data_IF_484657504832
#
_entry.id   IF_484657504832
#
_cell.length_a   1.000
_cell.length_b   1.000
_cell.length_c   1.000
_cell.angle_alpha   90.00
_cell.angle_beta   90.00
_cell.angle_gamma   90.00
#
_symmetry.space_group_name_H-M   'P 1'
#
loop_
_entity.id
_entity.type
_entity.pdbx_description
1 polymer ?
#
# COMPACT_ATOMS: atom_id res chain seq x y z
N UNK A 1 21.22 11.34 -10.12
CA UNK A 1 21.50 10.00 -10.11
C UNK A 1 22.29 10.27 -8.59
N UNK A 2 22.03 9.51 -7.80
CA UNK A 2 22.08 8.82 -6.60
C UNK A 2 23.67 8.53 -6.75
N UNK A 3 24.20 8.63 -5.04
CA UNK A 3 25.74 8.74 -5.13
C UNK A 3 25.65 7.53 -5.12
N UNK A 4 25.39 6.35 -4.54
CA UNK A 4 25.15 4.68 -4.67
C UNK A 4 25.28 4.38 -5.80
N UNK A 5 24.79 4.92 -7.19
CA UNK A 5 24.75 4.70 -8.63
C UNK A 5 25.82 4.91 -8.94
N UNK A 6 26.37 6.25 -8.69
CA UNK A 6 28.03 6.97 -8.86
C UNK A 6 28.65 5.83 -8.57
N UNK A 7 29.06 5.52 -7.41
CA UNK A 7 29.98 4.88 -6.74
C UNK A 7 30.05 3.24 -7.60
N UNK A 8 29.07 2.38 -7.86
CA UNK A 8 28.78 1.60 -8.60
C UNK A 8 29.37 1.37 -9.75
N UNK A 9 29.06 2.42 -10.58
CA UNK A 9 29.46 2.64 -12.49
C UNK A 9 31.45 2.88 -11.86
N UNK A 10 31.37 3.84 -11.08
CA UNK A 10 32.86 4.40 -10.58
C UNK A 10 33.46 3.33 -11.17
N UNK A 11 33.36 1.85 -10.03
CA UNK A 11 33.50 0.65 -9.65
C UNK A 11 34.35 -0.21 -10.56
N UNK A 12 32.66 -0.68 -11.13
CA UNK A 12 33.23 -1.15 -12.56
C UNK A 12 34.15 -0.63 -13.55
N UNK A 13 34.02 0.92 -13.60
CA UNK A 13 35.23 1.31 -14.83
C UNK A 13 36.53 1.09 -14.03
N UNK A 14 36.86 0.77 -12.84
CA UNK A 14 38.41 0.69 -12.85
C UNK A 14 38.53 -0.42 -12.45
N UNK A 15 37.84 -1.98 -12.31
CA UNK A 15 38.41 -2.90 -12.93
C UNK A 15 37.89 -3.45 -14.17
N UNK A 16 37.68 -2.86 -15.30
CA UNK A 16 37.17 -2.54 -16.51
C UNK A 16 38.75 -1.73 -17.31
N UNK A 17 39.17 -1.05 -16.75
CA UNK A 17 40.60 -0.45 -17.25
C UNK A 17 41.31 -1.09 -18.17
N UNK A 18 42.14 -2.15 -16.87
CA UNK A 18 43.38 -2.97 -17.24
C UNK A 18 43.04 -3.94 -18.56
N UNK A 19 41.58 -4.30 -18.20
CA UNK A 19 40.97 -5.67 -19.28
C UNK A 19 40.97 -4.65 -20.53
N UNK A 20 40.70 -3.85 -21.11
CA UNK A 20 40.59 -2.69 -21.83
C UNK A 20 42.15 -2.53 -23.10
N UNK A 21 42.68 -2.37 -22.04
CA UNK A 21 44.32 -2.48 -22.74
C UNK A 21 44.72 -3.51 -22.84
N UNK A 22 44.31 -5.10 -22.37
CA UNK A 22 44.84 -6.24 -22.69
C UNK A 22 44.12 -6.93 -23.85
N UNK A 23 42.96 -5.96 -24.49
CA UNK A 23 42.15 -6.91 -25.33
C UNK A 23 42.37 -5.84 -26.49
N UNK A 24 43.35 -6.23 -27.24
CA UNK A 24 43.32 -5.88 -28.65
C UNK A 24 42.56 -6.98 -29.57
N UNK A 25 41.22 -6.35 -29.93
CA UNK A 25 40.15 -6.89 -30.32
C UNK A 25 40.61 -6.87 -32.46
N UNK A 26 41.64 -7.45 -32.84
CA UNK A 26 41.93 -7.81 -33.85
C UNK A 26 40.75 -8.73 -34.80
N UNK A 27 40.15 -8.81 -36.05
CA UNK A 27 39.50 -10.32 -36.43
C UNK A 27 40.46 -11.36 -37.05
N UNK A 28 41.36 -10.64 -36.65
CA UNK A 28 42.88 -12.23 -37.58
C UNK A 28 43.81 -12.60 -36.49
N UNK A 29 44.01 -11.84 -35.48
CA UNK A 29 44.63 -12.01 -33.90
C UNK A 29 46.22 -12.15 -34.43
N UNK A 30 46.53 -11.51 -35.64
CA UNK A 30 47.74 -10.65 -35.36
C UNK A 30 48.43 -9.82 -34.84
N UNK A 31 49.21 -9.68 -33.29
CA UNK A 31 49.64 -9.04 -32.69
C UNK A 31 51.25 -8.54 -33.82
N UNK A 32 50.91 -7.30 -33.94
CA UNK A 32 52.55 -6.55 -34.44
C UNK A 32 53.69 -6.31 -33.48
N UNK A 33 53.94 -7.25 -32.72
CA UNK A 33 55.12 -7.52 -31.76
C UNK A 33 56.24 -7.04 -32.93
N UNK A 34 56.74 -5.55 -32.11
CA UNK A 34 57.64 -5.10 -33.00
C UNK A 34 58.93 -5.88 -32.71
N UNK A 35 59.41 -6.65 -33.86
CA UNK A 35 60.82 -7.44 -33.93
C UNK A 35 61.79 -6.36 -34.73
N UNK A 36 62.36 -5.80 -33.93
CA UNK A 36 64.02 -5.15 -34.63
C UNK A 36 64.45 -6.21 -35.75
N UNK A 37 65.18 -5.55 -36.94
CA UNK A 37 65.74 -5.29 -37.93
C UNK A 37 66.17 -6.88 -38.33
N UNK A 38 66.17 -7.76 -39.35
CA UNK A 38 66.85 -8.05 -40.29
C UNK A 38 66.86 -8.71 -41.19
N UNK A 39 66.87 -8.67 -42.64
CA UNK A 39 66.73 -9.57 -43.84
C UNK A 39 66.08 -9.29 -44.87
N UNK A 40 65.99 -8.42 -45.72
CA UNK A 40 65.37 -7.96 -47.12
C UNK A 40 65.96 -9.07 -47.42
N UNK A 41 65.39 -9.80 -48.74
CA UNK A 41 65.82 -10.79 -49.56
C UNK A 41 64.62 -11.87 -50.14
N UNK A 42 63.80 -12.24 -49.37
CA UNK A 42 62.70 -13.27 -49.58
C UNK A 42 61.39 -13.26 -49.56
N UNK A 43 60.69 -11.84 -49.59
CA UNK A 43 59.49 -11.86 -49.51
C UNK A 43 58.30 -11.05 -50.91
N UNK A 44 59.61 -11.13 -52.11
CA UNK A 44 59.14 -10.61 -53.37
C UNK A 44 58.74 -11.73 -54.11
N UNK A 45 58.41 -13.31 -53.61
CA UNK A 45 58.42 -14.13 -54.66
C UNK A 45 56.89 -14.80 -54.39
N UNK A 46 55.92 -14.31 -53.70
CA UNK A 46 54.56 -14.39 -53.80
C UNK A 46 53.67 -12.97 -53.65
N UNK A 47 53.89 -12.21 -54.80
CA UNK A 47 53.26 -11.33 -55.40
C UNK A 47 52.47 -11.32 -56.40
N UNK A 48 52.47 -12.60 -56.70
CA UNK A 48 51.64 -12.68 -58.48
C UNK A 48 50.66 -13.49 -58.34
N UNK A 49 49.39 -13.25 -58.35
CA UNK A 49 48.12 -13.93 -58.59
C UNK A 49 47.28 -14.47 -57.17
N UNK A 50 47.38 -13.24 -56.70
CA UNK A 50 46.24 -13.03 -55.15
C UNK A 50 44.65 -12.29 -56.11
N UNK A 51 44.01 -13.09 -56.87
CA UNK A 51 43.05 -13.01 -56.44
C UNK A 51 42.20 -13.93 -55.45
N UNK A 52 40.91 -13.11 -54.70
CA UNK A 52 41.03 -13.56 -53.76
C UNK A 52 39.67 -15.13 -53.77
N UNK A 53 40.20 -16.33 -53.07
CA UNK A 53 39.46 -17.32 -53.12
C UNK A 53 38.12 -17.14 -53.41
N UNK A 54 37.34 -18.16 -54.60
CA UNK A 54 35.75 -17.62 -54.60
C UNK A 54 35.10 -18.47 -53.42
N UNK A 55 36.13 -19.34 -52.67
CA UNK A 55 35.46 -19.25 -51.52
C UNK A 55 35.22 -18.34 -50.15
N UNK A 56 36.17 -17.75 -50.35
CA UNK A 56 36.38 -16.73 -48.94
C UNK A 56 35.73 -15.31 -49.86
N UNK A 57 35.69 -14.78 -50.67
CA UNK A 57 33.90 -13.94 -51.22
C UNK A 57 32.82 -14.71 -50.69
N UNK A 58 32.74 -16.02 -50.88
CA UNK A 58 31.07 -16.26 -50.57
C UNK A 58 31.08 -16.36 -49.22
N UNK A 59 32.15 -16.39 -48.76
CA UNK A 59 32.16 -16.88 -47.11
C UNK A 59 31.64 -15.17 -46.31
N UNK A 60 32.43 -14.34 -46.79
CA UNK A 60 32.24 -12.92 -46.35
C UNK A 60 30.99 -11.87 -47.02
N UNK A 61 30.46 -12.56 -48.02
CA UNK A 61 28.91 -12.28 -48.56
C UNK A 61 27.71 -13.04 -47.14
N UNK A 62 28.03 -14.16 -47.04
CA UNK A 62 27.03 -15.03 -45.91
C UNK A 62 27.45 -14.30 -44.73
N UNK A 63 28.86 -14.02 -44.51
CA UNK A 63 29.12 -13.69 -42.93
C UNK A 63 28.23 -12.09 -42.45
N UNK A 64 28.22 -11.20 -43.84
CA UNK A 64 27.74 -9.58 -43.53
C UNK A 64 25.99 -10.00 -43.51
N UNK A 65 25.51 -11.13 -44.46
CA UNK A 65 23.83 -11.08 -44.70
C UNK A 65 23.72 -11.39 -43.06
N UNK A 66 24.45 -12.41 -42.64
CA UNK A 66 24.35 -12.63 -41.13
C UNK A 66 24.57 -11.79 -39.89
N UNK A 67 25.23 -10.92 -40.61
CA UNK A 67 25.23 -9.83 -39.72
C UNK A 67 24.40 -8.66 -39.92
N UNK A 68 23.75 -9.00 -40.98
CA UNK A 68 22.53 -7.26 -41.21
C UNK A 68 21.22 -7.74 -40.63
N UNK A 69 21.27 -9.69 -40.71
CA UNK A 69 20.18 -10.60 -40.52
C UNK A 69 20.03 -10.32 -38.60
N UNK A 70 20.78 -10.24 -38.43
CA UNK A 70 21.19 -9.91 -36.38
C UNK A 70 20.93 -8.90 -36.06
N UNK A 71 21.32 -7.72 -36.97
CA UNK A 71 20.63 -5.98 -36.54
C UNK A 71 19.72 -5.59 -36.81
N UNK A 72 18.79 -6.19 -37.93
CA UNK A 72 17.94 -5.88 -38.03
C UNK A 72 16.89 -7.09 -36.80
N UNK A 73 16.92 -7.76 -37.00
CA UNK A 73 16.28 -8.79 -35.72
C UNK A 73 16.11 -8.08 -34.34
N UNK A 74 17.65 -7.63 -34.09
CA UNK A 74 17.81 -6.69 -32.78
C UNK A 74 16.85 -5.05 -32.80
N UNK A 75 17.35 -4.70 -34.30
CA UNK A 75 15.91 -3.44 -34.26
C UNK A 75 14.84 -3.62 -34.29
N UNK A 76 14.11 -5.06 -34.98
CA UNK A 76 13.08 -5.46 -34.19
C UNK A 76 12.43 -5.36 -32.87
N UNK A 77 13.19 -6.07 -31.93
CA UNK A 77 12.90 -6.34 -30.73
C UNK A 77 12.88 -4.97 -29.98
N UNK A 78 14.10 -4.44 -30.42
CA UNK A 78 14.29 -2.98 -29.66
C UNK A 78 12.91 -1.93 -29.41
N UNK A 79 12.11 -2.29 -31.13
CA UNK A 79 11.50 -1.24 -31.86
C UNK A 79 9.82 -1.70 -30.65
N UNK A 80 9.89 -3.56 -30.73
CA UNK A 80 8.82 -4.12 -30.24
C UNK A 80 8.62 -4.02 -28.52
N UNK A 81 10.00 -3.70 -27.89
CA UNK A 81 9.93 -3.11 -26.23
C UNK A 81 9.65 -1.76 -26.29
N UNK A 82 9.60 -0.97 -26.74
CA UNK A 82 9.43 0.23 -26.85
C UNK A 82 8.16 0.68 -26.98
N UNK A 83 7.22 -0.34 -27.89
CA UNK A 83 5.82 -0.25 -28.02
C UNK A 83 5.04 -0.83 -27.11
N UNK A 84 5.74 -2.37 -26.57
CA UNK A 84 5.65 -2.79 -24.95
C UNK A 84 5.06 -1.62 -23.78
N UNK A 85 6.54 -1.08 -23.49
CA UNK A 85 6.60 -0.38 -22.69
C UNK A 85 5.49 0.92 -22.97
N UNK A 86 5.27 1.79 -24.40
CA UNK A 86 4.63 3.14 -24.01
C UNK A 86 2.80 2.24 -24.06
N UNK A 87 2.65 0.98 -24.42
CA UNK A 87 1.41 0.72 -24.29
C UNK A 87 0.76 0.25 -22.79
N UNK A 88 1.91 -0.23 -22.22
CA UNK A 88 1.91 -0.32 -20.58
C UNK A 88 1.43 0.33 -19.72
N UNK A 89 2.28 1.54 -20.14
CA UNK A 89 2.58 3.05 -19.89
C UNK A 89 1.18 3.61 -19.24
N UNK A 90 0.01 3.68 -21.41
CA UNK A 90 -0.81 4.20 -21.26
C UNK A 90 -1.75 3.19 -20.53
N UNK A 91 -2.21 1.82 -20.49
CA UNK A 91 -2.39 1.46 -19.84
C UNK A 91 -2.48 2.01 -18.26
N UNK A 92 -1.82 1.87 -17.46
CA UNK A 92 -1.19 2.32 -16.21
C UNK A 92 -1.87 3.99 -15.97
N UNK A 93 -1.70 4.46 -16.70
CA UNK A 93 -1.77 5.95 -16.66
C UNK A 93 -3.72 5.82 -16.96
N UNK A 94 -4.23 4.86 -18.13
CA UNK A 94 -5.76 5.34 -17.88
C UNK A 94 -6.19 4.49 -16.59
N UNK A 95 -5.58 3.13 -15.74
CA UNK A 95 -6.06 2.56 -14.46
C UNK A 95 -6.21 3.47 -13.45
N UNK A 96 -5.08 4.16 -13.27
CA UNK A 96 -4.88 5.30 -12.60
C UNK A 96 -6.05 6.28 -12.35
N UNK A 97 -6.30 6.85 -13.59
CA UNK A 97 -7.19 7.70 -13.90
C UNK A 97 -8.50 7.34 -13.45
N UNK A 98 -8.97 6.03 -13.79
CA UNK A 98 -10.48 5.55 -13.31
C UNK A 98 -10.37 4.95 -12.09
N UNK A 99 -8.90 4.43 -11.50
CA UNK A 99 -9.44 4.41 -10.03
C UNK A 99 -9.93 5.67 -9.36
N UNK A 100 -9.05 7.00 -9.38
CA UNK A 100 -8.50 8.09 -9.01
C UNK A 100 -10.51 8.95 -9.45
N UNK A 101 -10.77 8.70 -10.10
CA UNK A 101 -12.12 8.99 -10.41
C UNK A 101 -13.42 8.26 -9.69
N UNK A 102 -13.51 6.98 -9.71
CA UNK A 102 -13.78 5.89 -8.67
C UNK A 102 -13.34 6.32 -7.08
N UNK A 103 -12.72 6.55 -6.62
CA UNK A 103 -12.38 7.24 -5.00
C UNK A 103 -12.61 7.95 -4.85
N UNK A 104 -13.03 8.77 -5.79
CA UNK A 104 -13.19 10.56 -5.20
C UNK A 104 -15.02 10.54 -5.26
N UNK A 105 -15.67 9.47 -6.03
CA UNK A 105 -17.22 9.43 -6.02
C UNK A 105 -17.57 8.48 -4.90
N UNK A 106 -16.80 7.65 -4.47
CA UNK A 106 -16.81 6.68 -3.08
C UNK A 106 -16.42 7.65 -2.45
N UNK A 107 -15.88 8.79 -2.24
CA UNK A 107 -15.62 9.85 -0.82
C UNK A 107 -16.95 10.60 -0.94
N UNK A 108 -16.73 11.07 -1.94
CA UNK A 108 -18.17 12.14 -2.12
C UNK A 108 -19.73 11.35 -1.31
N UNK A 109 -19.91 10.10 -1.63
CA UNK A 109 -21.12 9.57 -1.38
C UNK A 109 -20.94 9.05 0.51
N UNK A 110 -19.70 9.07 0.60
CA UNK A 110 -19.38 8.59 1.96
C UNK A 110 -19.58 10.19 2.58
N UNK A 111 -19.56 11.06 1.98
CA UNK A 111 -20.10 12.58 3.18
C UNK A 111 -21.08 12.99 2.61
N UNK A 112 -21.92 12.85 1.98
CA UNK A 112 -23.09 12.68 1.78
C UNK A 112 -24.30 11.70 2.80
N UNK A 113 -23.67 10.56 3.01
CA UNK A 113 -23.60 9.63 4.00
C UNK A 113 -23.75 10.07 5.47
N UNK A 114 -22.61 10.96 5.46
CA UNK A 114 -22.16 11.49 6.70
C UNK A 114 -22.56 12.95 7.08
N UNK A 115 -22.94 13.41 5.90
CA UNK A 115 -24.43 14.54 6.13
C UNK A 115 -25.50 14.28 6.34
N UNK A 116 -25.99 13.66 6.06
CA UNK A 116 -26.78 12.66 5.98
C UNK A 116 -27.39 12.30 7.78
N UNK A 117 -26.41 11.80 8.24
CA UNK A 117 -26.32 11.21 9.75
C UNK A 117 -26.24 12.70 10.34
N UNK A 118 -25.78 13.51 10.30
CA UNK A 118 -25.08 14.64 10.84
C UNK A 118 -27.15 15.71 10.98
N UNK A 119 -27.23 15.57 9.94
CA UNK A 119 -29.06 16.00 9.53
C UNK A 119 -30.07 15.45 10.66
N UNK A 120 -29.61 14.07 10.63
CA UNK A 120 -30.89 13.33 11.38
C UNK A 120 -30.22 13.69 12.92
N UNK A 121 -29.31 13.76 13.43
CA UNK A 121 -28.58 14.18 14.66
C UNK A 121 -28.64 14.76 15.36
N UNK A 122 -28.98 16.34 13.97
CA UNK A 122 -29.77 17.61 14.37
C UNK A 122 -30.64 17.71 14.63
N UNK A 123 -31.60 16.65 14.07
CA UNK A 123 -33.02 17.06 13.84
C UNK A 123 -33.48 15.68 15.38
N UNK A 124 -33.20 14.96 15.75
CA UNK A 124 -33.27 14.30 16.91
C UNK A 124 -32.79 14.97 18.13
N UNK A 125 -31.74 16.29 18.14
CA UNK A 125 -31.22 16.87 19.29
C UNK A 125 -32.51 17.77 19.36
N UNK A 126 -32.67 18.40 17.93
CA UNK A 126 -33.77 19.56 18.52
C UNK A 126 -35.42 18.76 18.97
N UNK A 127 -35.93 17.72 18.17
CA UNK A 127 -36.75 16.95 19.15
C UNK A 127 -36.55 17.18 20.40
N UNK A 128 -35.54 16.66 20.77
CA UNK A 128 -35.24 16.29 22.30
C UNK A 128 -35.65 17.61 23.38
N UNK A 129 -35.09 18.44 22.84
CA UNK A 129 -35.54 20.46 23.19
C UNK A 129 -36.61 20.39 23.86
N UNK A 130 -37.57 19.78 22.94
CA UNK A 130 -38.99 19.93 22.89
C UNK A 130 -39.59 19.23 24.14
N UNK A 131 -39.27 18.36 24.34
CA UNK A 131 -39.89 17.30 24.97
C UNK A 131 -39.39 17.22 26.27
N UNK A 132 -40.54 17.07 27.31
CA UNK A 132 -40.79 16.61 28.93
C UNK A 132 -40.06 15.95 29.65
N UNK A 133 -39.29 16.02 30.69
CA UNK A 133 -38.17 14.42 31.01
C UNK A 133 -39.12 13.98 31.45
N UNK A 134 -40.42 13.68 31.87
CA UNK A 134 -41.24 12.87 32.02
C UNK A 134 -41.38 12.06 31.19
N UNK A 135 -41.01 12.04 29.49
CA UNK A 135 -41.83 11.25 29.00
C UNK A 135 -40.66 9.88 28.39
N UNK A 136 -41.04 9.05 28.94
CA UNK A 136 -40.38 7.79 28.19
C UNK A 136 -39.44 7.61 26.95
N UNK A 137 -40.13 8.35 25.53
CA UNK A 137 -39.41 9.01 24.42
C UNK A 137 -38.62 9.39 24.76
N UNK A 138 -38.42 10.11 25.55
CA UNK A 138 -36.71 11.15 25.35
C UNK A 138 -35.32 9.88 25.73
N UNK A 139 -35.96 9.20 26.52
CA UNK A 139 -34.57 7.96 26.59
C UNK A 139 -34.38 7.32 25.30
N UNK A 140 -35.38 6.75 24.22
CA UNK A 140 -34.84 6.31 23.23
C UNK A 140 -33.95 6.94 22.63
N UNK A 141 -34.91 8.50 22.43
CA UNK A 141 -34.04 9.57 21.35
C UNK A 141 -32.65 9.47 21.90
N UNK A 142 -32.00 9.55 22.89
CA UNK A 142 -30.56 9.80 23.62
C UNK A 142 -30.04 8.85 23.19
N UNK A 143 -30.61 7.21 23.54
CA UNK A 143 -29.81 6.21 23.16
C UNK A 143 -29.47 6.28 22.10
N UNK A 144 -30.39 6.85 20.58
CA UNK A 144 -30.29 6.83 19.68
C UNK A 144 -28.62 8.08 18.82
N UNK A 145 -28.61 9.10 19.66
CA UNK A 145 -28.15 10.14 19.71
C UNK A 145 -26.97 9.73 20.33
N UNK A 146 -26.70 8.69 21.45
CA UNK A 146 -25.31 7.88 22.15
C UNK A 146 -25.44 7.02 20.81
N UNK A 147 -24.32 6.78 20.40
CA UNK A 147 -24.07 5.79 19.54
C UNK A 147 -23.23 4.89 20.46
N UNK A 148 -24.04 3.62 21.01
CA UNK A 148 -23.37 2.84 22.12
C UNK A 148 -23.21 1.81 21.46
N UNK A 149 -22.72 1.72 20.11
CA UNK A 149 -21.69 0.64 19.52
C UNK A 149 -20.62 0.36 20.11
N UNK A 150 -20.41 -0.32 21.00
CA UNK A 150 -19.37 -0.56 21.43
C UNK A 150 -18.09 -1.38 20.48
N UNK A 151 -17.20 -0.28 19.91
CA UNK A 151 -16.34 -1.02 18.84
C UNK A 151 -15.19 -2.04 19.43
N UNK A 152 -15.64 -3.02 19.76
CA UNK A 152 -14.85 -4.14 20.15
C UNK A 152 -13.62 -4.28 19.79
N UNK A 153 -12.41 -3.88 20.26
CA UNK A 153 -11.40 -3.51 19.30
C UNK A 153 -10.73 -4.95 19.48
N UNK A 154 -11.52 -5.93 19.07
CA UNK A 154 -11.08 -7.34 19.26
C UNK A 154 -11.04 -7.74 17.37
N UNK A 155 -10.31 -7.68 16.80
CA UNK A 155 -10.05 -7.88 15.17
C UNK A 155 -8.60 -6.86 14.86
N UNK A 156 -7.54 -7.88 14.23
CA UNK A 156 -6.43 -6.80 13.66
C UNK A 156 -6.60 -6.50 12.74
N UNK A 157 -6.41 -5.17 13.25
CA UNK A 157 -6.06 -3.48 11.97
C UNK A 157 -5.08 -2.81 12.98
N UNK A 158 -3.71 -3.33 11.86
CA UNK A 158 -2.66 -2.43 12.56
C UNK A 158 -2.70 -1.15 12.01
N UNK A 159 -3.82 -0.20 11.08
CA UNK A 159 -4.43 0.69 10.50
C UNK A 159 -5.57 1.59 11.13
N UNK A 160 -5.55 1.37 12.30
CA UNK A 160 -6.87 2.07 13.01
C UNK A 160 -6.22 3.39 14.07
N UNK A 161 -5.69 4.17 13.64
CA UNK A 161 -5.04 5.39 14.09
C UNK A 161 -6.10 6.02 15.06
N UNK A 162 -6.78 5.85 16.39
CA UNK A 162 -7.67 6.52 16.96
C UNK A 162 -7.44 7.96 17.17
N UNK A 163 -7.98 8.79 16.26
CA UNK A 163 -8.29 9.92 16.40
C UNK A 163 -8.99 10.82 17.05
N UNK A 164 -8.25 11.78 18.11
CA UNK A 164 -8.95 12.14 19.44
C UNK A 164 -9.41 10.85 20.54
N UNK A 165 -8.61 11.72 21.70
CA UNK A 165 -8.26 10.61 22.73
C UNK A 165 -9.68 10.58 23.94
N UNK A 166 -9.96 9.18 23.61
CA UNK A 166 -10.29 8.48 25.01
C UNK A 166 -10.22 7.31 25.05
N UNK A 167 -8.84 6.99 25.79
CA UNK A 167 -8.87 5.71 26.09
C UNK A 167 -9.91 5.16 26.83
N UNK A 168 -10.77 3.86 26.67
CA UNK A 168 -11.89 3.65 27.26
C UNK A 168 -11.27 2.86 29.51
N UNK A 169 -11.01 3.96 30.01
CA UNK A 169 -10.90 3.60 30.72
C UNK A 169 -11.93 3.00 31.87
N UNK A 170 -13.30 3.65 31.16
CA UNK A 170 -14.62 3.25 31.86
C UNK A 170 -15.33 2.03 31.22
N UNK A 171 -15.20 0.91 31.89
CA UNK A 171 -16.21 -0.25 31.06
C UNK A 171 -17.32 -0.23 31.18
N UNK A 172 -17.79 0.36 30.17
CA UNK A 172 -19.29 0.73 29.13
C UNK A 172 -19.80 -0.42 29.47
N UNK A 173 -19.61 -1.56 29.15
CA UNK A 173 -19.42 -3.06 29.16
C UNK A 173 -20.21 -3.61 30.74
N UNK A 174 -19.37 -2.78 31.77
CA UNK A 174 -19.69 -3.11 32.99
C UNK A 174 -21.20 -2.44 33.82
N UNK A 175 -20.84 -1.40 33.27
CA UNK A 175 -22.11 -0.08 32.89
C UNK A 175 -23.55 -0.75 32.26
N UNK A 176 -23.48 -1.48 31.72
CA UNK A 176 -24.46 -1.83 30.71
C UNK A 176 -25.04 -2.57 32.01
N UNK A 177 -24.23 -3.81 32.25
CA UNK A 177 -24.72 -5.10 32.30
C UNK A 177 -24.87 -4.65 34.12
N UNK A 178 -24.60 -3.75 34.36
CA UNK A 178 -25.55 -3.52 35.99
C UNK A 178 -26.46 -2.55 35.68
N UNK A 179 -26.55 -1.87 34.77
CA UNK A 179 -28.12 -1.03 34.64
C UNK A 179 -28.84 -2.11 34.14
N UNK A 180 -28.88 -2.83 33.15
CA UNK A 180 -29.53 -4.47 32.80
C UNK A 180 -29.64 -4.81 34.22
N UNK A 181 -29.09 -5.07 34.83
CA UNK A 181 -29.17 -6.23 36.41
C UNK A 181 -30.19 -5.55 37.30
N UNK A 182 -30.05 -3.72 37.22
CA UNK A 182 -31.02 -3.26 38.27
C UNK A 182 -32.40 -2.49 37.98
N UNK A 183 -32.54 -3.28 36.36
CA UNK A 183 -33.51 -2.81 35.23
C UNK A 183 -34.58 -4.56 35.44
N UNK A 184 -33.91 -5.71 35.63
CA UNK A 184 -34.41 -6.92 35.65
C UNK A 184 -34.16 -7.51 37.63
N UNK A 185 -33.69 -6.98 38.33
CA UNK A 185 -33.45 -6.87 39.68
C UNK A 185 -33.72 -5.54 40.17
N UNK A 186 -34.50 -4.87 40.63
CA UNK A 186 -34.44 -3.57 40.96
C UNK A 186 -34.44 -3.96 42.62
N UNK A 187 -33.44 -2.91 43.32
CA UNK A 187 -32.95 -3.61 44.36
C UNK A 187 -34.17 -3.34 46.06
N UNK A 188 -34.74 -4.01 46.43
CA UNK A 188 -35.85 -3.73 47.30
C UNK A 188 -35.33 -2.99 48.20
N UNK A 189 -36.10 -1.88 48.02
CA UNK A 189 -35.58 -0.45 48.96
C UNK A 189 -35.70 -0.93 50.21
N UNK A 190 -34.98 -0.61 50.95
CA UNK A 190 -35.45 -1.30 52.18
C UNK A 190 -36.37 -0.82 53.23
N UNK A 191 -38.01 -1.31 53.10
CA UNK A 191 -38.97 -1.18 53.54
C UNK A 191 -39.53 -1.86 54.42
N UNK A 192 -38.94 -3.05 54.84
CA UNK A 192 -39.29 -4.25 55.95
C UNK A 192 -38.76 -4.16 57.61
N UNK A 193 -37.44 -3.19 57.45
CA UNK A 193 -37.09 -3.10 58.91
C UNK A 193 -37.99 -1.90 59.97
N UNK A 194 -38.34 -0.58 58.97
CA UNK A 194 -39.28 0.13 59.49
C UNK A 194 -40.92 -0.34 60.28
N UNK A 195 -41.39 -1.25 59.34
CA UNK A 195 -42.63 -1.73 59.81
C UNK A 195 -42.47 -2.54 60.67
N UNK A 196 -41.28 -3.33 60.70
CA UNK A 196 -41.23 -4.75 62.34
C UNK A 196 -41.15 -3.72 63.49
N UNK A 197 -40.34 -3.05 63.08
CA UNK A 197 -40.04 -1.77 64.35
C UNK A 197 -41.04 -1.30 65.25
N UNK A 198 -41.76 -0.52 63.94
CA UNK A 198 -43.18 0.21 64.43
C UNK A 198 -44.33 -0.69 64.81
N UNK A 199 -44.71 -1.71 64.66
CA UNK A 199 -45.38 -2.76 65.07
C UNK A 199 -45.01 -3.25 66.08
N UNK A 200 -44.22 -3.24 66.57
CA UNK A 200 -43.07 -3.77 68.41
C UNK A 200 -42.89 -2.89 68.79
N UNK A 201 -42.89 -1.78 68.24
CA UNK A 201 -42.93 -0.21 69.42
C UNK A 201 -44.46 -0.36 69.63
N UNK A 202 -45.68 0.11 68.90
CA UNK A 202 -47.13 -0.26 68.97
C UNK A 202 -47.57 -1.10 69.68
N UNK A 203 -46.69 -2.26 69.85
CA UNK A 203 -47.34 -3.40 70.77
C UNK A 203 -46.68 -3.32 72.24
N UNK A 204 -45.54 -2.78 72.19
CA UNK A 204 -45.63 -1.97 73.64
C UNK A 204 -45.54 -1.41 74.41
N UNK A 205 -46.17 -0.15 73.38
CA UNK A 205 -47.30 0.84 74.20
C UNK A 205 -48.34 0.25 74.44
N UNK A 206 -49.04 -0.26 74.24
CA UNK A 206 -50.08 -0.99 74.14
C UNK A 206 -50.17 -2.11 75.39
N UNK A 207 -48.65 -2.94 76.29
CA UNK A 207 -49.01 -3.55 76.70
C UNK A 207 -48.20 -2.67 78.27
N UNK A 208 -48.11 -1.57 77.90
CA UNK A 208 -47.99 -0.14 78.75
C UNK A 208 -49.26 0.42 79.46
N UNK A 209 -49.90 0.28 79.11
CA UNK A 209 -51.41 1.28 79.22
C UNK A 209 -52.46 0.23 79.94
#
# INVERSE_FOLDING_TARGET
MDDFTSAFLSRRKEDLKDAEASISYTPFGVDLRKSGETNDDETLRHQSLCSEPETVKQWRREYLANIEKKDANEASKDKAMKESAAKELAEWQNWHKKNLIKAHKQNLAHEEELQAQRDKTMLLSQSLSKVNASDSAIWECICQLCDLTVSTSSGDSVYSKSAAGTSSSRDVTRFRSLLLSLKNNPPRLLCRVTLHSLLVLQRKIQDIL
#
